data_IF_785234130906
#
_entry.id   IF_785234130906
#
_cell.length_a   1.000
_cell.length_b   1.000
_cell.length_c   1.000
_cell.angle_alpha   90.00
_cell.angle_beta   90.00
_cell.angle_gamma   90.00
#
_symmetry.space_group_name_H-M   'P 1'
#
loop_
_entity.id
_entity.type
_entity.pdbx_description
1 polymer ?
#
# COMPACT_ATOMS: atom_id res chain seq x y z
N UNK A 1 5.75 1.65 -7.38
CA UNK A 1 6.05 2.12 -6.61
C UNK A 1 6.05 3.33 -6.37
N UNK A 2 5.08 4.53 -5.95
CA UNK A 2 5.51 5.59 -5.65
C UNK A 2 5.60 6.65 -4.28
N UNK A 3 6.40 7.65 -4.29
CA UNK A 3 6.91 8.18 -2.88
C UNK A 3 6.09 9.05 -3.08
N UNK A 4 5.06 9.60 -3.58
CA UNK A 4 4.05 10.78 -4.28
C UNK A 4 2.78 10.26 -3.01
N UNK A 5 2.89 11.58 -2.37
CA UNK A 5 1.69 11.71 -1.05
C UNK A 5 0.26 11.64 -1.78
N UNK A 6 0.21 12.37 -2.83
CA UNK A 6 -1.00 12.52 -3.51
C UNK A 6 -1.86 11.74 -4.48
N UNK A 7 -0.44 10.79 -4.77
CA UNK A 7 -0.65 9.63 -5.77
C UNK A 7 -1.91 8.92 -5.61
N UNK A 8 -2.29 8.54 -3.91
CA UNK A 8 -3.49 7.64 -3.21
C UNK A 8 -4.58 8.02 -3.15
N UNK A 9 -4.81 9.87 -3.34
CA UNK A 9 -5.66 10.32 -3.26
C UNK A 9 -7.04 10.57 -4.85
N UNK A 10 -5.34 10.37 -5.87
CA UNK A 10 -6.30 10.72 -7.14
C UNK A 10 -6.30 9.31 -7.84
N UNK A 11 -5.75 7.97 -7.22
CA UNK A 11 -6.28 6.69 -7.62
C UNK A 11 -7.36 6.17 -6.94
N UNK A 12 -7.82 7.00 -5.81
CA UNK A 12 -9.01 6.39 -5.21
C UNK A 12 -10.24 7.32 -5.78
N UNK A 13 -10.25 8.68 -6.42
CA UNK A 13 -10.62 9.20 -6.73
C UNK A 13 -11.07 8.58 -8.41
N UNK A 14 -10.11 8.07 -8.50
CA UNK A 14 -10.82 7.79 -9.88
C UNK A 14 -11.54 6.10 -10.46
N UNK A 15 -12.04 6.29 -9.23
CA UNK A 15 -12.84 4.41 -9.25
C UNK A 15 -12.44 3.73 -10.46
N UNK A 16 -11.07 3.93 -11.14
CA UNK A 16 -10.55 2.98 -12.22
C UNK A 16 -10.42 1.60 -11.27
N UNK A 17 -11.04 0.32 -12.38
CA UNK A 17 -10.69 -0.75 -11.73
C UNK A 17 -9.77 -1.11 -11.76
N UNK A 18 -8.19 -1.44 -10.46
CA UNK A 18 -7.37 -1.01 -10.24
C UNK A 18 -7.35 -2.58 -9.25
N UNK A 19 -5.79 -3.16 -9.34
CA UNK A 19 -5.43 -4.80 -8.71
C UNK A 19 -5.52 -3.64 -7.48
N UNK A 20 -5.35 -2.87 -6.89
CA UNK A 20 -5.13 -2.22 -5.57
C UNK A 20 -3.85 -1.39 -5.85
N UNK A 21 -4.18 -0.78 -4.57
CA UNK A 21 -3.20 0.53 -4.44
C UNK A 21 -1.95 0.69 -3.37
N UNK A 22 -0.83 0.53 -3.14
CA UNK A 22 -0.27 0.25 -2.00
C UNK A 22 0.74 1.90 -1.95
N UNK A 23 0.39 2.93 -1.04
CA UNK A 23 1.29 3.55 -0.44
C UNK A 23 2.21 3.39 0.57
N UNK A 24 3.72 3.30 0.57
CA UNK A 24 4.42 2.90 1.53
C UNK A 24 5.04 4.18 2.27
N UNK A 25 4.83 4.09 3.59
CA UNK A 25 5.47 5.46 4.73
C UNK A 25 6.29 5.24 5.11
N UNK A 26 7.80 4.70 5.09
CA UNK A 26 8.45 4.54 5.69
C UNK A 26 9.33 5.33 6.59
N UNK A 27 10.23 5.61 7.21
CA UNK A 27 11.29 6.86 7.77
C UNK A 27 12.89 5.96 7.41
N UNK A 28 13.59 6.76 6.50
CA UNK A 28 14.96 6.42 6.10
C UNK A 28 16.02 4.89 6.26
N UNK A 29 15.79 5.47 7.57
CA UNK A 29 16.41 4.26 8.52
C UNK A 29 15.47 2.47 8.25
N UNK A 30 14.65 2.45 8.16
CA UNK A 30 13.74 1.43 8.09
C UNK A 30 12.88 0.35 6.58
N UNK A 31 13.84 1.29 5.79
CA UNK A 31 13.65 0.89 4.09
C UNK A 31 14.43 -0.36 3.49
N UNK A 32 15.24 -1.12 4.91
CA UNK A 32 15.76 -2.42 4.31
C UNK A 32 14.21 -3.55 4.54
N UNK A 33 13.26 -3.26 5.55
CA UNK A 33 12.45 -4.17 6.00
C UNK A 33 11.20 -3.84 5.02
N UNK A 34 11.20 -2.88 4.09
CA UNK A 34 10.12 -2.52 2.90
C UNK A 34 9.43 -3.92 2.56
N UNK A 35 10.75 -4.39 1.87
CA UNK A 35 10.35 -5.69 0.79
C UNK A 35 9.98 -6.73 1.43
N UNK A 36 9.82 -7.27 2.82
CA UNK A 36 9.82 -8.30 3.22
C UNK A 36 8.84 -7.90 4.05
N UNK A 37 8.18 -7.04 4.54
CA UNK A 37 6.71 -6.86 4.89
C UNK A 37 5.56 -6.39 3.86
N UNK A 38 5.87 -5.99 2.38
CA UNK A 38 4.79 -5.96 1.54
C UNK A 38 4.30 -7.71 0.66
N UNK A 39 5.84 -8.27 0.65
CA UNK A 39 5.88 -9.64 0.40
C UNK A 39 5.01 -10.55 1.12
N UNK A 40 5.05 -10.51 2.51
CA UNK A 40 4.63 -11.14 3.42
C UNK A 40 3.17 -10.92 3.96
N UNK A 41 2.42 -9.36 3.40
CA UNK A 41 1.52 -8.78 3.21
C UNK A 41 0.69 -9.06 2.36
N UNK A 42 1.02 -9.20 1.44
CA UNK A 42 0.24 -9.65 -0.23
C UNK A 42 0.20 -10.92 -0.09
N UNK A 43 1.36 -11.86 0.29
CA UNK A 43 0.77 -13.27 0.21
C UNK A 43 -0.56 -13.93 1.40
N UNK A 44 -0.33 -12.95 2.45
CA UNK A 44 -1.69 -13.86 3.54
C UNK A 44 -2.60 -12.69 3.22
N UNK A 45 -2.58 -11.65 2.30
CA UNK A 45 -4.06 -10.67 2.01
C UNK A 45 -4.40 -10.61 0.21
N UNK A 46 -4.14 -11.42 -0.59
CA UNK A 46 -4.62 -11.53 -1.69
C UNK A 46 -5.89 -10.83 -2.33
N UNK A 47 -6.92 -11.80 -1.95
CA UNK A 47 -8.19 -11.72 -2.04
C UNK A 47 -8.13 -10.34 -0.89
N UNK A 48 -8.12 -9.58 -0.34
CA UNK A 48 -8.18 -8.16 0.17
C UNK A 48 -7.97 -6.93 -0.18
N UNK A 49 -7.20 -7.22 -1.42
CA UNK A 49 -6.24 -6.16 -2.01
C UNK A 49 -7.03 -5.55 -3.11
N UNK A 50 -7.75 -6.49 -3.74
CA UNK A 50 -7.88 -6.14 -5.09
C UNK A 50 -9.28 -4.88 -4.99
N UNK A 51 -9.29 -3.64 -5.66
CA UNK A 51 -9.74 -2.58 -5.66
C UNK A 51 -9.59 -1.57 -4.35
N UNK A 52 -8.83 -1.77 -3.70
CA UNK A 52 -8.31 -1.29 -2.15
C UNK A 52 -7.07 -0.65 -2.23
N UNK A 53 -6.78 0.62 -1.58
CA UNK A 53 -6.37 1.38 -0.89
C UNK A 53 -5.57 1.01 0.13
N UNK A 54 -4.33 0.76 -0.09
CA UNK A 54 -3.46 0.46 1.57
C UNK A 54 -2.44 1.43 1.58
N UNK A 55 -2.40 1.29 3.05
CA UNK A 55 -1.11 2.47 3.21
C UNK A 55 -0.08 1.52 4.54
N UNK A 56 0.90 1.50 3.82
CA UNK A 56 1.87 0.32 4.76
C UNK A 56 2.79 1.35 5.53
N UNK A 57 3.45 1.36 6.89
CA UNK A 57 3.37 1.61 7.70
C UNK A 57 4.76 0.90 8.74
N UNK A 58 5.73 1.27 9.25
CA UNK A 58 6.45 0.64 10.49
C UNK A 58 4.87 0.13 11.24
N UNK A 59 5.19 -1.42 12.01
CA UNK A 59 4.46 -1.87 12.63
C UNK A 59 2.72 -1.40 12.36
N UNK A 60 2.31 -0.80 11.29
CA UNK A 60 1.01 -1.17 10.97
C UNK A 60 0.76 -0.79 9.48
N UNK A 61 -0.47 -1.57 9.06
CA UNK A 61 -0.87 -1.71 7.45
C UNK A 61 -3.10 -1.32 7.67
N UNK A 62 -2.76 -0.30 6.59
CA UNK A 62 -4.41 0.20 7.07
C UNK A 62 -4.95 -0.06 5.66
N UNK A 63 -6.01 -0.67 5.30
CA UNK A 63 -6.90 -1.09 4.26
C UNK A 63 -8.22 -0.33 4.36
N UNK A 64 -7.78 0.65 3.26
CA UNK A 64 -9.37 1.39 3.41
C UNK A 64 -10.89 1.09 2.13
N UNK A 65 -11.59 0.79 3.25
CA UNK A 65 -13.14 0.82 1.97
C UNK A 65 -13.14 1.37 1.38
#
# INVERSE_FOLDING_TARGET
MTEDKDFGQLVYASAAESPGVMLIRFPANTRKNIATIVVEFIERNTEKIKGHFIVVQPGRIRISE
#
